data_IF_948249435417
#
_entry.id   IF_948249435417
#
_cell.length_a   1.000
_cell.length_b   1.000
_cell.length_c   1.000
_cell.angle_alpha   90.00
_cell.angle_beta   90.00
_cell.angle_gamma   90.00
#
_symmetry.space_group_name_H-M   'P 1'
#
loop_
_entity.id
_entity.type
_entity.pdbx_description
1 polymer ?
#
# COMPACT_ATOMS: atom_id res chain seq x y z
N UNK A 1 8.39 0.19 22.94
CA UNK A 1 7.29 0.24 22.81
C UNK A 1 6.26 0.88 21.66
N UNK A 2 5.95 0.12 20.86
CA UNK A 2 4.93 1.08 19.72
C UNK A 2 4.02 1.91 20.73
N UNK A 3 4.37 3.16 20.00
CA UNK A 3 2.96 4.05 21.11
C UNK A 3 2.08 3.77 19.92
N UNK A 4 0.34 3.82 20.71
CA UNK A 4 -0.48 3.84 19.95
C UNK A 4 -0.79 5.65 19.22
N UNK A 5 -1.52 6.03 18.21
CA UNK A 5 -1.73 7.20 17.39
C UNK A 5 -2.23 7.80 18.86
N UNK A 6 -3.45 7.76 19.71
CA UNK A 6 -4.40 8.37 20.75
C UNK A 6 -3.25 8.75 21.94
N UNK A 7 -2.19 7.84 22.34
CA UNK A 7 -1.48 8.52 23.01
C UNK A 7 -0.19 9.52 22.37
N UNK A 8 0.51 9.32 20.83
CA UNK A 8 0.89 10.13 20.68
C UNK A 8 0.27 11.61 20.52
N UNK A 9 -0.70 11.61 20.36
CA UNK A 9 -1.72 13.05 20.39
C UNK A 9 -1.80 13.22 21.72
N UNK A 10 -2.02 12.62 22.92
CA UNK A 10 -2.24 13.09 24.06
C UNK A 10 -0.81 13.95 24.74
N UNK A 11 -0.15 12.89 24.42
CA UNK A 11 1.97 13.22 24.74
C UNK A 11 2.00 14.96 23.81
N UNK A 12 1.52 15.01 22.71
CA UNK A 12 2.03 16.21 21.78
C UNK A 12 1.28 17.58 22.42
N UNK A 13 -0.01 17.09 22.81
CA UNK A 13 -1.09 18.23 22.96
C UNK A 13 -0.64 18.41 24.83
N UNK A 14 -0.36 17.50 25.47
CA UNK A 14 0.42 18.13 26.77
C UNK A 14 1.51 19.23 26.46
N UNK A 15 2.43 18.88 25.54
CA UNK A 15 4.04 19.23 24.96
C UNK A 15 3.05 21.14 25.29
N UNK A 16 2.50 21.44 24.33
CA UNK A 16 1.73 22.65 23.58
C UNK A 16 0.88 23.16 24.74
N UNK A 17 0.60 23.02 26.15
CA UNK A 17 0.01 23.04 27.32
C UNK A 17 0.57 23.97 28.10
N UNK A 18 -0.04 24.90 28.73
CA UNK A 18 0.70 25.90 29.51
C UNK A 18 1.21 25.03 30.88
N UNK A 19 0.87 23.94 30.85
CA UNK A 19 1.05 22.73 32.23
C UNK A 19 2.26 22.34 31.86
N UNK A 20 2.71 22.59 30.52
CA UNK A 20 3.97 21.53 30.51
C UNK A 20 5.08 21.38 31.49
N UNK A 21 5.22 20.75 31.83
CA UNK A 21 6.56 20.88 32.72
C UNK A 21 8.24 20.05 31.54
N UNK A 22 7.71 19.84 30.71
CA UNK A 22 9.09 18.67 29.60
C UNK A 22 9.02 19.65 28.89
N UNK A 23 10.22 18.95 28.08
CA UNK A 23 10.96 19.80 27.00
C UNK A 23 10.94 18.89 25.86
N UNK A 24 11.11 19.54 24.41
CA UNK A 24 10.75 19.01 23.18
C UNK A 24 12.11 17.76 22.91
N UNK A 25 12.91 17.76 23.97
CA UNK A 25 13.61 16.00 24.04
C UNK A 25 13.05 15.24 24.39
N UNK A 26 11.85 15.13 25.49
CA UNK A 26 11.28 14.09 26.24
C UNK A 26 10.51 13.78 25.16
N UNK A 27 10.22 14.08 24.19
CA UNK A 27 8.83 13.67 23.05
C UNK A 27 9.49 13.63 21.56
N UNK A 28 10.91 13.79 21.38
CA UNK A 28 11.33 13.18 20.27
C UNK A 28 10.85 11.89 19.67
N UNK A 29 10.05 11.07 19.99
CA UNK A 29 9.25 9.41 19.49
C UNK A 29 7.93 9.62 18.82
N UNK A 30 7.26 10.66 19.54
CA UNK A 30 6.04 11.33 18.97
C UNK A 30 6.24 12.50 18.34
N UNK A 31 7.21 13.17 18.08
CA UNK A 31 7.37 13.90 17.00
C UNK A 31 7.90 13.34 15.77
N UNK A 32 8.32 12.58 15.49
CA UNK A 32 9.17 11.78 14.60
C UNK A 32 7.39 11.03 14.16
N UNK A 33 7.10 10.58 15.03
CA UNK A 33 5.82 9.23 14.46
C UNK A 33 4.58 10.71 13.76
N UNK A 34 4.25 11.49 14.56
CA UNK A 34 3.59 12.88 13.90
C UNK A 34 4.02 13.24 12.23
N UNK A 35 5.41 13.71 12.66
CA UNK A 35 5.95 14.04 11.67
C UNK A 35 5.83 13.19 10.21
N UNK A 36 5.91 11.10 10.29
CA UNK A 36 5.84 10.62 9.58
C UNK A 36 4.66 10.48 9.03
N UNK A 37 3.60 10.43 10.32
CA UNK A 37 2.12 10.71 9.83
C UNK A 37 1.30 11.80 9.17
N UNK A 38 1.93 12.77 9.07
CA UNK A 38 1.54 14.23 8.51
C UNK A 38 2.37 14.13 7.11
N UNK A 39 3.21 13.65 6.88
CA UNK A 39 3.89 13.06 5.43
C UNK A 39 3.00 12.24 4.74
N UNK A 40 2.53 11.31 5.06
CA UNK A 40 1.28 10.37 4.71
C UNK A 40 0.33 10.56 4.27
N UNK A 41 0.02 12.44 4.68
CA UNK A 41 -1.47 12.93 4.23
C UNK A 41 -1.11 14.11 2.71
N UNK A 42 -0.34 13.90 2.59
CA UNK A 42 0.37 14.76 1.52
C UNK A 42 -0.07 13.62 0.38
N UNK A 43 -1.00 13.86 -0.51
CA UNK A 43 -1.64 13.13 -1.65
C UNK A 43 -0.64 12.81 -2.25
N UNK A 44 -0.24 11.57 -2.82
CA UNK A 44 0.37 11.44 -3.73
C UNK A 44 -0.17 10.81 -5.49
N UNK A 45 -0.17 11.50 -6.49
CA UNK A 45 -0.71 10.34 -7.72
C UNK A 45 -0.18 9.46 -7.83
N UNK A 46 -1.07 8.26 -8.00
CA UNK A 46 -0.87 7.13 -8.44
C UNK A 46 -0.21 7.37 -9.56
N UNK A 47 0.86 6.66 -10.09
CA UNK A 47 1.64 6.88 -11.19
C UNK A 47 1.23 5.51 -12.33
N UNK A 48 1.49 4.19 -11.61
CA UNK A 48 0.95 2.74 -12.55
C UNK A 48 -0.20 2.46 -11.66
N UNK A 49 -0.94 1.87 -12.45
CA UNK A 49 -2.31 0.76 -12.18
C UNK A 49 -2.22 0.08 -13.26
N UNK A 50 -2.21 -1.37 -13.14
CA UNK A 50 -2.27 -2.56 -13.89
C UNK A 50 -3.03 -3.71 -13.77
N UNK A 51 -3.51 -4.01 -15.11
CA UNK A 51 -4.56 -5.14 -15.31
C UNK A 51 -4.42 -6.22 -15.89
N UNK A 52 -4.57 -6.97 -14.67
CA UNK A 52 -4.16 -8.37 -15.69
C UNK A 52 -5.09 -10.04 -14.88
N UNK A 53 -6.36 -9.76 -14.71
CA UNK A 53 -6.71 -10.62 -14.44
C UNK A 53 -7.11 -10.95 -15.62
N UNK A 54 -7.37 -12.44 -15.85
CA UNK A 54 -7.96 -13.23 -17.20
C UNK A 54 -8.51 -14.47 -16.71
N UNK A 55 -9.50 -15.03 -17.28
CA UNK A 55 -10.41 -16.65 -16.88
C UNK A 55 -9.79 -17.34 -18.19
N UNK A 56 -9.46 -18.71 -17.93
CA UNK A 56 -8.91 -19.73 -18.76
C UNK A 56 -10.16 -20.15 -19.63
N UNK A 57 -9.84 -20.43 -20.64
CA UNK A 57 -11.21 -20.66 -21.64
C UNK A 57 -11.49 -21.81 -21.53
N UNK A 58 -10.64 -22.93 -21.39
CA UNK A 58 -10.58 -24.25 -20.87
C UNK A 58 -11.27 -25.03 -20.05
N UNK A 59 -10.76 -24.24 -19.08
CA UNK A 59 -11.05 -24.61 -17.36
C UNK A 59 -11.79 -23.76 -16.76
N UNK A 60 -12.39 -22.31 -16.96
CA UNK A 60 -12.60 -21.80 -16.32
C UNK A 60 -11.95 -20.92 -15.11
N UNK A 61 -10.70 -21.21 -15.08
CA UNK A 61 -9.99 -20.44 -13.76
C UNK A 61 -9.85 -19.37 -13.64
N UNK A 62 -10.17 -18.24 -13.13
CA UNK A 62 -10.06 -16.57 -12.85
C UNK A 62 -8.66 -17.05 -12.20
N UNK A 63 -7.87 -16.36 -12.93
CA UNK A 63 -6.01 -16.07 -12.65
C UNK A 63 -6.16 -14.87 -12.44
N UNK A 64 -6.09 -14.25 -11.24
CA UNK A 64 -6.32 -12.84 -10.24
C UNK A 64 -4.57 -12.80 -10.02
N UNK A 65 -3.78 -12.39 -10.85
CA UNK A 65 -2.45 -12.43 -10.51
C UNK A 65 -1.50 -11.35 -10.24
N UNK A 66 -2.29 -10.30 -9.53
CA UNK A 66 -1.08 -9.21 -9.35
C UNK A 66 -1.08 -8.14 -10.49
N UNK A 67 -2.44 -7.03 -10.26
CA UNK A 67 -2.02 -5.48 -10.53
C UNK A 67 -1.13 -5.20 -12.06
N UNK A 68 -0.92 -5.61 -13.20
CA UNK A 68 0.26 -5.37 -14.07
C UNK A 68 0.20 -5.15 -15.75
N UNK A 69 -1.69 -5.29 -15.86
CA UNK A 69 -2.00 -4.84 -17.46
C UNK A 69 -1.70 -5.80 -18.43
N UNK A 70 -1.23 -6.95 -17.91
CA UNK A 70 -0.93 -7.44 -19.15
C UNK A 70 -0.79 -9.72 -18.64
N UNK A 71 -1.63 -10.06 -19.89
CA UNK A 71 -1.66 -11.51 -18.89
C UNK A 71 -0.34 -12.19 -19.82
N UNK A 72 0.39 -12.12 -19.08
CA UNK A 72 2.06 -13.05 -19.16
C UNK A 72 1.95 -14.84 -19.03
N UNK A 73 1.30 -15.41 -18.33
CA UNK A 73 0.86 -16.85 -18.35
C UNK A 73 0.34 -17.03 -20.10
N UNK A 74 1.77 -18.37 -20.34
CA UNK A 74 1.96 -18.79 -21.63
C UNK A 74 0.36 -19.86 -21.57
N UNK A 75 0.61 -20.45 -20.64
CA UNK A 75 -0.34 -21.25 -19.71
C UNK A 75 -0.57 -21.08 -18.80
N UNK A 76 -1.94 -21.94 -19.02
CA UNK A 76 -3.17 -21.49 -17.89
C UNK A 76 -2.69 -22.67 -16.41
N UNK A 77 -2.19 -22.11 -15.17
CA UNK A 77 -1.30 -22.66 -14.37
C UNK A 77 -2.06 -24.07 -13.47
N UNK A 78 -3.81 -23.73 -13.93
CA UNK A 78 -4.78 -25.17 -13.16
C UNK A 78 -4.96 -26.31 -14.38
N UNK A 79 -4.81 -25.63 -15.06
CA UNK A 79 -5.14 -27.37 -16.32
C UNK A 79 -4.04 -27.10 -17.36
N UNK A 80 -2.60 -26.20 -17.27
CA UNK A 80 -1.65 -26.49 -18.47
C UNK A 80 -2.32 -25.88 -19.49
N UNK A 81 -3.08 -25.68 -20.19
CA UNK A 81 -3.77 -25.03 -21.19
C UNK A 81 -2.98 -24.11 -22.01
N UNK A 82 -2.59 -24.37 -23.25
CA UNK A 82 -1.53 -22.70 -23.41
C UNK A 82 -2.48 -22.19 -23.72
N UNK A 83 -2.37 -20.79 -23.47
CA UNK A 83 -3.35 -19.43 -23.64
C UNK A 83 -2.24 -18.71 -24.92
N UNK A 84 -3.36 -17.78 -25.14
CA UNK A 84 -2.87 -16.72 -26.56
C UNK A 84 -3.24 -15.48 -26.23
N UNK A 85 -2.30 -14.91 -26.59
CA UNK A 85 -2.49 -13.63 -25.92
C UNK A 85 -2.61 -12.28 -26.62
N UNK A 86 -3.56 -12.09 -27.35
CA UNK A 86 -3.96 -10.98 -28.45
C UNK A 86 -3.72 -9.88 -28.81
N UNK A 87 -1.93 -9.12 -27.98
CA UNK A 87 -1.03 -8.11 -28.55
C UNK A 87 -0.14 -8.78 -28.90
N UNK A 88 0.16 -9.66 -29.47
CA UNK A 88 1.34 -10.27 -30.45
C UNK A 88 1.11 -9.83 -31.20
N UNK A 89 1.54 -8.14 -32.02
CA UNK A 89 1.64 -7.90 -33.63
C UNK A 89 2.19 -8.83 -34.33
N UNK A 90 0.60 -9.23 -35.39
CA UNK A 90 1.43 -9.77 -36.78
C UNK A 90 1.54 -8.10 -37.38
#
# INVERSE_FOLDING_TARGET
MELELDEVIENLEYLVSDSCTDTQFDYIEEIEIATKSLKKQILQKVQEKHIDEYICPACGEENSGCDEGKITDRYCPKCGQRLGVKNETD
#
